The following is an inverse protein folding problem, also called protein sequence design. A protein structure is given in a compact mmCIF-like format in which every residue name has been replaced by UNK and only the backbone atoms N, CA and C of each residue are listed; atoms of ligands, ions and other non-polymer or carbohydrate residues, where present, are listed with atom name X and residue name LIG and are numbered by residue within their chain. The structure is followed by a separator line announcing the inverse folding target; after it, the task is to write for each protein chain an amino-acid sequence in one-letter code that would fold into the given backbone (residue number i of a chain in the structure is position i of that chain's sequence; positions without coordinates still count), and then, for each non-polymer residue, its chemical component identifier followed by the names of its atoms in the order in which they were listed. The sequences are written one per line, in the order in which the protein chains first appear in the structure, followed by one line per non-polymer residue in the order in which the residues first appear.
data_IF_904727326495
#
_entry.id   IF_904727326495
#
_cell.length_a   1.000
_cell.length_b   1.000
_cell.length_c   1.000
_cell.angle_alpha   90.00
_cell.angle_beta   90.00
_cell.angle_gamma   90.00
#
_symmetry.space_group_name_H-M   'P 1'
#
loop_
_entity.id
_entity.type
_entity.pdbx_description
1 polymer ?
#
# COMPACT_ATOMS: atom_id res chain seq x y z
N UNK A 1 13.39 -0.47 6.90
CA UNK A 1 13.21 0.81 4.98
C UNK A 1 13.20 1.89 4.87
N UNK A 2 14.64 2.39 5.12
CA UNK A 2 15.03 3.82 4.50
C UNK A 2 14.43 4.88 3.67
N UNK A 3 13.11 4.74 2.96
CA UNK A 3 12.34 5.23 2.10
C UNK A 3 10.82 5.58 2.10
N UNK A 4 10.42 6.70 2.05
CA UNK A 4 9.17 6.92 2.55
C UNK A 4 7.87 6.01 1.86
N UNK A 5 7.08 5.52 2.12
CA UNK A 5 6.55 4.68 2.13
C UNK A 5 4.75 5.21 1.64
N UNK A 6 4.56 5.23 0.88
CA UNK A 6 3.07 6.29 -0.08
C UNK A 6 1.88 5.32 -0.06
N UNK A 7 0.84 5.24 1.05
CA UNK A 7 -0.19 3.93 0.91
C UNK A 7 -0.93 4.70 0.26
N UNK A 8 -1.69 3.68 -0.67
CA UNK A 8 -3.25 3.70 -1.08
C UNK A 8 -3.72 2.85 0.11
N UNK A 9 -5.31 3.15 -0.71
CA UNK A 9 -6.86 2.60 0.47
C UNK A 9 -6.59 1.47 0.81
N UNK A 10 -6.43 0.58 -0.60
CA UNK A 10 -6.41 -0.77 -0.58
C UNK A 10 -5.67 -1.74 0.63
N UNK A 11 -4.09 -1.60 0.57
CA UNK A 11 -3.17 -2.07 0.55
C UNK A 11 -3.05 -1.59 2.16
N UNK A 12 -3.79 -0.14 2.73
CA UNK A 12 -3.85 -0.39 4.31
C UNK A 12 -4.95 -0.87 4.53
N UNK A 13 -6.22 -0.85 4.14
CA UNK A 13 -7.33 -1.24 4.88
C UNK A 13 -7.29 -2.65 5.03
N UNK A 14 -6.30 -3.58 4.11
CA UNK A 14 -5.72 -4.88 4.46
C UNK A 14 -5.51 -5.23 6.08
N UNK A 15 -4.64 -4.30 6.40
CA UNK A 15 -4.47 -4.54 8.02
C UNK A 15 -5.35 -3.98 8.92
N UNK A 16 -5.90 -3.51 8.39
CA UNK A 16 -6.97 -2.26 9.49
C UNK A 16 -8.57 -3.09 9.46
N UNK A 17 -8.52 -3.96 8.50
CA UNK A 17 -9.79 -5.13 8.70
C UNK A 17 -9.74 -6.04 9.42
N UNK A 18 -8.41 -6.48 9.77
CA UNK A 18 -8.21 -7.61 10.76
C UNK A 18 -7.34 -7.08 12.05
N UNK A 19 -7.38 -5.77 12.23
CA UNK A 19 -6.65 -5.48 13.48
C UNK A 19 -5.47 -5.65 13.85
N UNK A 20 -4.67 -5.07 12.58
CA UNK A 20 -3.10 -5.53 12.30
C UNK A 20 -2.02 -4.31 11.94
N UNK A 21 -2.91 -2.86 12.53
CA UNK A 21 -1.97 -1.95 12.20
C UNK A 21 -0.51 -1.89 12.85
N UNK A 22 -0.50 -2.58 14.03
CA UNK A 22 0.27 -2.62 14.73
C UNK A 22 1.72 -3.65 13.96
N UNK A 23 1.33 -4.48 13.18
CA UNK A 23 2.77 -4.61 12.06
C UNK A 23 3.06 -3.18 11.64
N UNK A 24 2.29 -2.85 11.06
CA UNK A 24 3.19 -1.40 10.21
C UNK A 24 3.90 -0.61 11.09
N UNK A 25 3.13 -0.46 12.31
CA UNK A 25 4.19 0.09 13.44
C UNK A 25 5.23 -0.15 13.78
N UNK A 26 5.68 -2.02 13.77
CA UNK A 26 6.95 -2.48 13.74
C UNK A 26 7.79 -2.38 12.60
N UNK A 27 7.17 -2.53 11.38
CA UNK A 27 8.43 -2.28 10.20
C UNK A 27 8.61 -0.86 9.98
N UNK A 28 7.62 0.22 9.82
CA UNK A 28 7.74 1.32 9.14
C UNK A 28 7.88 2.50 10.64
N UNK A 29 9.08 3.22 10.42
CA UNK A 29 9.36 4.92 11.34
C UNK A 29 7.44 5.40 11.24
N UNK A 30 7.25 5.46 9.84
CA UNK A 30 6.09 6.01 9.76
C UNK A 30 6.01 5.85 8.50
N UNK A 31 4.16 6.22 8.16
CA UNK A 31 3.83 6.02 6.73
C UNK A 31 3.24 7.43 6.20
N UNK A 32 3.08 7.20 4.83
CA UNK A 32 2.50 8.45 4.17
C UNK A 32 1.18 8.18 3.58
N UNK A 33 -0.29 8.75 3.58
CA UNK A 33 -1.43 8.72 3.10
C UNK A 33 -1.31 9.94 2.27
N UNK A 34 -1.62 10.21 1.13
CA UNK A 34 -2.35 10.97 0.32
C UNK A 34 -3.66 11.73 1.38
N UNK A 35 -4.31 13.18 1.19
CA UNK A 35 -5.28 13.39 1.76
C UNK A 35 -6.73 13.04 1.35
N UNK A 36 -6.40 12.52 -0.21
CA UNK A 36 -7.21 11.44 -0.94
C UNK A 36 -7.53 9.95 -0.15
N UNK A 37 -6.70 9.00 0.33
CA UNK A 37 -6.60 8.07 0.77
C UNK A 37 -6.93 8.52 2.03
N UNK A 38 -7.04 9.29 2.87
CA UNK A 38 -7.27 10.00 4.17
C UNK A 38 -9.04 10.22 4.09
N UNK A 39 -9.29 10.91 2.82
CA UNK A 39 -10.78 11.31 2.62
C UNK A 39 -11.52 10.09 2.30
N UNK A 40 -11.33 8.94 1.93
CA UNK A 40 -11.50 7.77 1.40
C UNK A 40 -11.62 7.08 2.93
N UNK A 41 -10.96 6.98 3.65
CA UNK A 41 -10.65 5.86 4.52
C UNK A 41 -11.53 6.07 5.93
N UNK A 42 -12.27 7.76 5.75
CA UNK A 42 -13.21 8.64 6.63
C UNK A 42 -14.24 8.57 5.95
N UNK A 43 -14.86 8.14 5.11
CA UNK A 43 -16.09 8.21 4.06
C UNK A 43 -17.05 7.53 4.64
N UNK A 44 -18.55 7.63 3.97
CA UNK A 44 -19.39 7.27 4.81
C UNK A 44 -19.07 5.88 4.81
N UNK A 45 -19.29 5.40 3.64
CA UNK A 45 -19.28 4.05 3.15
C UNK A 45 -18.20 2.96 3.74
N UNK A 46 -16.64 3.69 4.18
CA UNK A 46 -16.09 2.67 4.84
C UNK A 46 -16.66 1.79 5.98
N UNK A 47 -16.36 0.98 5.92
CA UNK A 47 -16.63 0.20 7.24
C UNK A 47 -16.38 0.76 9.02
N UNK A 48 -16.53 0.58 9.33
CA UNK A 48 -16.92 1.24 11.10
C UNK A 48 -15.71 1.14 11.64
N UNK A 49 -15.14 -0.72 11.30
CA UNK A 49 -14.22 -1.34 11.50
C UNK A 49 -12.98 -0.65 11.33
N UNK A 50 -12.70 -0.62 10.10
CA UNK A 50 -11.64 0.48 9.38
C UNK A 50 -11.26 1.87 10.02
N UNK A 51 -12.43 2.79 9.95
CA UNK A 51 -12.41 3.59 10.79
C UNK A 51 -11.74 3.59 12.69
N UNK A 52 -12.24 2.52 12.93
CA UNK A 52 -11.96 2.35 14.51
C UNK A 52 -10.77 1.90 14.42
N UNK A 53 -10.06 1.00 13.43
CA UNK A 53 -8.59 0.25 13.42
C UNK A 53 -7.71 1.66 13.50
N UNK A 54 -8.46 2.60 12.21
CA UNK A 54 -7.28 3.48 12.16
C UNK A 54 -6.80 4.38 12.96
N UNK A 55 -7.83 4.88 13.77
CA UNK A 55 -7.81 5.66 15.17
C UNK A 55 -6.95 4.93 16.07
N UNK A 56 -6.76 3.31 16.04
CA UNK A 56 -6.00 3.11 16.99
C UNK A 56 -4.24 3.27 16.65
N UNK A 57 -4.17 3.89 15.72
CA UNK A 57 -2.50 3.57 15.34
C UNK A 57 -2.11 4.46 15.91
N UNK A 58 -0.86 4.53 16.13
CA UNK A 58 0.17 5.32 17.09
C UNK A 58 -0.17 6.80 16.44
N UNK A 59 0.32 7.74 17.77
CA UNK A 59 0.05 9.27 17.37
C UNK A 59 1.38 9.32 16.47
N UNK A 60 1.38 10.50 15.75
CA UNK A 60 2.68 10.62 14.66
C UNK A 60 3.04 9.54 13.59
N UNK A 61 2.32 8.56 13.73
CA UNK A 61 2.88 7.24 12.91
C UNK A 61 2.38 7.76 11.45
N UNK A 62 0.80 7.84 11.21
CA UNK A 62 0.84 8.30 9.78
C UNK A 62 0.73 9.77 9.66
N UNK A 63 1.32 10.04 8.54
CA UNK A 63 1.44 11.57 8.23
C UNK A 63 0.77 11.72 6.84
N UNK A 64 -0.38 12.62 7.56
CA UNK A 64 -1.15 12.94 5.88
C UNK A 64 -0.32 13.90 4.95
N UNK A 65 -0.81 13.97 3.47
CA UNK A 65 0.20 14.72 3.05
C UNK A 65 -1.14 15.17 1.84
N UNK A 66 -1.07 16.69 1.85
CA UNK A 66 -1.65 17.76 1.01
C UNK A 66 -1.22 17.72 -0.53
N UNK A 67 -1.74 17.56 -1.44
CA UNK A 67 -0.99 18.13 -2.77
C UNK A 67 -1.67 19.24 -3.53
N UNK A 68 -0.84 19.86 -2.94
CA UNK A 68 -0.85 21.46 -3.37
C UNK A 68 -1.30 21.96 -4.91
N UNK A 69 -2.12 22.58 -4.76
CA UNK A 69 -2.51 22.74 -6.27
C UNK A 69 -1.48 23.50 -6.85
N UNK A 70 -1.67 23.92 -8.37
CA UNK A 70 -0.38 23.96 -9.08
C UNK A 70 0.95 23.49 -8.96
N UNK A 71 1.10 22.87 -7.93
CA UNK A 71 2.52 21.91 -7.60
C UNK A 71 2.89 20.99 -8.97
N UNK A 72 4.38 20.52 -8.67
CA UNK A 72 4.80 19.39 -9.66
C UNK A 72 4.11 18.27 -9.25
N UNK A 73 3.62 17.92 -7.73
CA UNK A 73 3.02 16.54 -7.26
C UNK A 73 1.67 16.86 -8.21
N UNK A 74 0.96 18.30 -8.10
CA UNK A 74 -0.62 18.47 -8.63
C UNK A 74 -0.29 17.85 -10.14
N UNK A 75 0.59 18.67 -10.59
CA UNK A 75 0.89 18.28 -12.47
C UNK A 75 0.74 16.85 -12.23
N UNK A 76 1.81 16.11 -11.93
CA UNK A 76 1.70 14.55 -11.57
C UNK A 76 0.95 13.59 -11.63
N UNK A 77 0.24 13.78 -9.64
CA UNK A 77 -1.34 13.10 -10.11
C UNK A 77 -2.33 13.15 -11.13
N UNK A 78 -2.11 14.47 -11.69
CA UNK A 78 -3.64 14.46 -12.66
C UNK A 78 -2.72 13.84 -14.47
N UNK A 79 -1.38 13.72 -14.60
CA UNK A 79 -0.81 13.14 -15.39
C UNK A 79 -1.16 11.69 -15.23
N UNK A 80 -1.28 10.99 -14.26
CA UNK A 80 -1.32 9.47 -13.85
C UNK A 80 -2.73 9.42 -13.83
N UNK A 81 -3.92 10.05 -13.01
CA UNK A 81 -5.25 9.79 -13.03
C UNK A 81 -5.86 9.92 -14.31
N UNK A 82 -5.64 10.83 -15.12
CA UNK A 82 -6.07 10.80 -16.89
C UNK A 82 -5.05 10.33 -18.07
N UNK A 83 -4.21 8.90 -17.37
CA UNK A 83 -3.72 8.00 -18.05
C UNK A 83 -2.84 8.00 -18.92
N UNK A 84 -2.00 9.55 -19.06
CA UNK A 84 -1.00 9.99 -19.82
C UNK A 84 -0.08 8.94 -19.84
N UNK A 85 0.74 8.76 -18.43
CA UNK A 85 1.89 8.12 -18.62
C UNK A 85 1.96 6.40 -18.35
N UNK A 86 0.29 5.79 -18.56
CA UNK A 86 0.13 4.35 -19.35
C UNK A 86 0.50 4.11 -20.62
N UNK A 87 0.92 3.30 -20.97
CA UNK A 87 0.81 2.63 -22.09
C UNK A 87 -0.47 2.20 -23.10
N UNK A 88 -1.72 2.30 -22.10
CA UNK A 88 -2.82 1.72 -22.55
C UNK A 88 -3.40 2.61 -22.54
N UNK A 89 -3.12 4.16 -22.14
CA UNK A 89 -4.46 5.06 -21.51
C UNK A 89 -5.10 5.23 -20.54
N UNK A 90 -4.45 3.75 -19.56
CA UNK A 90 -5.57 3.31 -18.77
C UNK A 90 -5.41 4.92 -17.29
N UNK A 91 -6.66 5.07 -17.05
CA UNK A 91 -6.64 6.02 -15.71
C UNK A 91 -6.46 5.32 -14.31
N UNK A 92 -6.05 5.89 -13.32
CA UNK A 92 -6.01 5.40 -11.99
C UNK A 92 -7.51 6.18 -11.09
N UNK A 93 -7.46 5.27 -10.14
CA UNK A 93 -8.27 5.81 -8.70
C UNK A 93 -7.46 7.20 -8.18
N UNK A 94 -8.02 8.18 -7.56
CA UNK A 94 -7.57 9.23 -6.86
C UNK A 94 -6.65 9.07 -5.68
N UNK A 95 -6.89 8.01 -5.13
CA UNK A 95 -5.72 7.33 -3.49
C UNK A 95 -4.52 6.96 -4.32
N UNK A 96 -4.66 6.01 -5.41
CA UNK A 96 -3.41 5.70 -6.06
C UNK A 96 -2.70 6.25 -6.74
N UNK A 97 -3.60 7.38 -7.63
CA UNK A 97 -2.52 8.57 -8.26
C UNK A 97 -2.25 9.36 -7.69
N UNK A 98 -2.50 9.75 -6.01
CA UNK A 98 -2.02 10.96 -5.51
C UNK A 98 -0.48 9.89 -4.96
N UNK A 99 -0.84 8.67 -4.52
CA UNK A 99 0.03 7.99 -3.67
C UNK A 99 1.52 7.46 -4.90
N UNK A 100 0.94 7.14 -6.00
CA UNK A 100 2.08 7.39 -7.12
C UNK A 100 2.65 8.39 -7.27
N UNK A 101 2.25 9.31 -7.52
CA UNK A 101 2.60 11.25 -7.73
C UNK A 101 3.47 11.02 -6.16
N UNK A 102 3.41 10.83 -5.26
CA UNK A 102 3.46 11.39 -4.16
C UNK A 102 5.54 10.42 -4.28
N UNK A 103 5.34 9.17 -4.14
CA UNK A 103 6.16 8.27 -4.38
C UNK A 103 7.47 8.66 -5.25
N UNK A 104 7.13 9.27 -6.38
CA UNK A 104 7.84 9.40 -7.63
C UNK A 104 8.67 10.79 -7.43
N UNK A 105 8.12 11.57 -7.05
CA UNK A 105 8.71 12.38 -6.23
C UNK A 105 9.65 13.18 -5.44
N UNK A 106 9.31 11.99 -4.51
CA UNK A 106 9.92 11.86 -3.53
C UNK A 106 10.57 10.58 -2.74
N UNK A 107 11.10 10.03 -4.62
CA UNK A 107 11.92 8.77 -4.70
C UNK A 107 11.70 7.66 -3.40
N UNK A 108 10.38 7.53 -3.31
CA UNK A 108 9.67 6.60 -2.15
C UNK A 108 9.03 5.37 -2.85
N UNK A 109 8.36 4.66 -1.83
CA UNK A 109 7.66 3.32 -2.57
C UNK A 109 6.08 3.62 -2.83
N UNK A 110 5.28 2.86 -3.40
CA UNK A 110 4.12 2.79 -3.48
C UNK A 110 3.65 1.51 -2.57
N UNK A 111 2.36 1.52 -2.12
CA UNK A 111 2.30 0.16 -1.19
C UNK A 111 0.58 0.50 -1.73
N UNK A 112 0.53 -0.49 -2.43
CA UNK A 112 -0.58 -0.62 -3.22
C UNK A 112 -1.15 -2.34 -3.80
N UNK A 113 -2.45 -2.95 -3.12
CA UNK A 113 -2.60 -4.22 -4.05
C UNK A 113 -2.95 -4.25 -5.57
N UNK A 114 -3.71 -3.04 -5.78
CA UNK A 114 -4.27 -3.34 -7.34
C UNK A 114 -3.03 -3.18 -8.21
N UNK A 115 -2.28 -3.91 -8.32
CA UNK A 115 -1.34 -3.93 -9.62
C UNK A 115 -1.90 -4.03 -10.90
N UNK A 116 -3.34 -4.60 -11.41
CA UNK A 116 -3.85 -4.27 -12.33
C UNK A 116 -3.81 -2.62 -12.80
N UNK A 117 -3.98 -1.86 -11.88
CA UNK A 117 -4.13 0.03 -11.91
C UNK A 117 -2.97 0.30 -11.42
N UNK A 118 -1.91 -0.22 -11.00
CA UNK A 118 -1.03 0.40 -10.51
C UNK A 118 0.72 0.02 -11.69
N UNK A 119 0.72 -1.33 -11.88
CA UNK A 119 2.01 -1.65 -12.57
C UNK A 119 2.45 -1.30 -14.35
N UNK A 120 1.70 -0.49 -14.70
CA UNK A 120 2.24 0.36 -15.96
C UNK A 120 2.90 1.28 -15.45
N UNK A 121 2.48 1.83 -14.23
CA UNK A 121 2.87 3.14 -14.16
C UNK A 121 4.01 3.27 -13.13
N UNK A 122 4.30 2.12 -12.31
CA UNK A 122 5.29 1.76 -11.59
C UNK A 122 6.51 1.23 -12.54
N UNK A 123 6.40 0.47 -13.63
CA UNK A 123 7.64 0.21 -14.35
C UNK A 123 7.62 2.06 -15.19
N UNK A 124 6.77 2.65 -16.05
CA UNK A 124 7.31 3.62 -16.75
C UNK A 124 7.67 5.03 -16.21
N UNK A 125 7.63 5.31 -14.81
CA UNK A 125 7.95 5.91 -13.64
C UNK A 125 9.04 5.71 -12.50
N UNK A 126 9.91 4.28 -12.88
CA UNK A 126 10.65 4.22 -11.96
C UNK A 126 10.29 3.53 -10.51
N UNK A 127 9.27 3.63 -10.51
CA UNK A 127 8.91 4.05 -8.90
C UNK A 127 8.97 2.06 -8.24
N UNK A 128 9.51 1.92 -7.02
CA UNK A 128 9.02 0.21 -6.18
C UNK A 128 7.41 0.37 -5.75
N UNK A 129 7.01 -0.71 -5.77
CA UNK A 129 5.92 -1.14 -5.22
C UNK A 129 6.29 -2.38 -4.02
N UNK A 130 4.87 -1.96 -2.79
CA UNK A 130 5.22 -2.69 -1.97
C UNK A 130 3.42 -3.75 -2.05
N UNK A 131 3.60 -4.73 -1.64
CA UNK A 131 1.85 -4.96 -1.25
C UNK A 131 1.86 -5.18 -0.10
N UNK A 132 0.70 -5.94 0.45
CA UNK A 132 0.11 -5.77 1.70
C UNK A 132 0.16 -7.55 1.87
N UNK A 133 0.78 -8.47 1.08
CA UNK A 133 1.47 -9.86 1.17
C UNK A 133 2.93 -9.76 0.79
N UNK A 134 3.24 -8.83 0.52
CA UNK A 134 4.57 -8.26 0.27
C UNK A 134 5.39 -7.75 2.36
N UNK A 135 4.28 -7.01 2.45
CA UNK A 135 4.56 -6.19 3.92
C UNK A 135 4.05 -7.68 5.06
N UNK A 136 3.19 -8.45 5.06
CA UNK A 136 3.07 -9.24 5.88
C UNK A 136 4.16 -10.22 5.95
N UNK A 137 4.76 -10.48 4.65
CA UNK A 137 5.73 -11.63 4.76
C UNK A 137 7.49 -10.83 5.08
N UNK A 138 7.18 -10.06 5.05
CA UNK A 138 8.45 -9.04 5.71
C UNK A 138 7.91 -9.16 7.37
N UNK A 139 7.26 -9.07 7.88
CA UNK A 139 6.61 -8.84 9.26
C UNK A 139 6.92 -10.04 9.56
N UNK A 140 6.76 -11.71 8.82
CA UNK A 140 7.65 -13.14 9.68
C UNK A 140 9.14 -13.11 9.99
N UNK A 141 9.66 -12.87 8.37
CA UNK A 141 11.12 -12.47 7.91
C UNK A 141 11.96 -12.11 9.43
N UNK A 142 10.92 -10.70 9.79
CA UNK A 142 11.81 -9.85 10.81
C UNK A 142 11.45 -10.33 12.34
N UNK A 143 10.42 -11.92 12.45
CA UNK A 143 10.28 -11.85 13.41
C UNK A 143 9.08 -11.00 14.57
N UNK A 144 8.23 -10.23 13.81
CA UNK A 144 6.94 -9.52 14.13
C UNK A 144 6.02 -10.03 14.18
N UNK A 145 5.90 -10.94 13.60
CA UNK A 145 4.74 -12.00 13.66
C UNK A 145 5.44 -13.44 13.01
N UNK A 146 4.86 -14.39 13.55
CA UNK A 146 4.85 -15.66 13.34
C UNK A 146 4.26 -15.90 11.81
N UNK A 147 4.56 -17.17 11.48
CA UNK A 147 3.71 -18.08 10.46
C UNK A 147 2.11 -18.39 10.22
N UNK A 148 2.00 -18.77 11.84
CA UNK A 148 0.81 -18.93 12.04
C UNK A 148 -0.21 -18.06 12.43
N UNK A 149 0.38 -17.11 12.98
CA UNK A 149 -0.22 -15.57 12.98
C UNK A 149 -0.34 -14.85 11.68
N UNK A 150 0.23 -14.56 10.71
CA UNK A 150 0.42 -14.37 9.15
C UNK A 150 -0.79 -14.83 8.47
N UNK A 151 -0.79 -16.85 8.75
CA UNK A 151 -1.83 -17.26 8.35
C UNK A 151 -2.98 -16.92 9.04
N UNK A 152 -3.44 -16.93 10.02
CA UNK A 152 -4.71 -16.06 10.46
C UNK A 152 -4.60 -15.03 9.94
N UNK A 153 -4.50 -14.29 9.96
CA UNK A 153 -4.57 -12.68 9.45
C UNK A 153 -4.85 -12.76 7.50
N UNK A 154 -4.24 -13.64 6.98
CA UNK A 154 -4.53 -13.75 5.79
C UNK A 154 -5.86 -14.92 5.63
N UNK A 155 -6.49 -15.34 6.26
CA UNK A 155 -7.50 -16.01 6.36
C UNK A 155 -8.70 -14.91 6.87
N UNK A 156 -8.31 -13.94 7.42
CA UNK A 156 -9.47 -12.88 8.12
C UNK A 156 -9.51 -11.55 7.19
N UNK A 157 -8.32 -11.63 6.08
CA UNK A 157 -8.76 -10.81 4.81
C UNK A 157 -8.95 -11.35 3.44
N UNK A 158 -9.12 -12.59 3.49
CA UNK A 158 -9.92 -13.19 2.49
C UNK A 158 -11.84 -13.19 2.73
N UNK A 159 -11.97 -13.54 3.73
CA UNK A 159 -13.14 -13.21 4.49
C UNK A 159 -13.70 -11.74 4.91
N UNK A 160 -12.69 -10.79 4.98
CA UNK A 160 -13.64 -9.38 4.63
C UNK A 160 -13.80 -9.44 3.12
N UNK A 161 -13.05 -9.55 2.34
CA UNK A 161 -13.61 -9.51 0.95
C UNK A 161 -12.03 -9.36 0.07
N UNK A 162 -11.35 -9.14 0.81
CA UNK A 162 -9.93 -9.21 0.31
C UNK A 162 -9.47 -9.63 -0.94
N UNK A 163 -9.28 -9.55 -2.15
CA UNK A 163 -8.56 -10.37 -2.84
C UNK A 163 -7.20 -10.81 -2.60
N UNK A 164 -6.43 -11.84 -2.61
CA UNK A 164 -5.37 -11.73 -2.42
C UNK A 164 -4.64 -13.19 -3.46
N UNK A 165 -3.45 -13.15 -3.81
CA UNK A 165 -2.68 -13.71 -4.65
C UNK A 165 -2.69 -15.39 -4.38
N UNK A 166 -2.93 -15.92 -3.36
CA UNK A 166 -3.60 -17.28 -3.10
C UNK A 166 -4.11 -17.76 -2.01
N UNK A 167 -4.44 -18.74 -1.62
CA UNK A 167 -5.27 -19.08 -0.49
C UNK A 167 -5.00 -18.84 0.69
N UNK A 168 -3.76 -19.31 0.88
CA UNK A 168 -3.02 -19.14 1.95
C UNK A 168 -1.89 -18.31 2.39
N UNK A 169 -1.34 -17.28 3.34
CA UNK A 169 -0.02 -16.95 3.74
C UNK A 169 1.00 -17.86 3.48
N UNK A 170 1.09 -18.95 3.76
CA UNK A 170 2.21 -20.15 3.17
C UNK A 170 2.55 -19.94 2.05
N UNK A 171 1.51 -20.58 1.12
CA UNK A 171 1.51 -20.59 -0.10
C UNK A 171 2.22 -19.45 -0.78
N UNK A 172 1.63 -18.31 -0.64
CA UNK A 172 2.49 -16.94 -1.17
C UNK A 172 3.65 -16.95 -0.98
N UNK A 173 4.33 -17.28 0.50
CA UNK A 173 5.39 -16.77 1.11
C UNK A 173 6.50 -17.79 0.65
N UNK A 174 6.00 -19.14 0.54
CA UNK A 174 6.80 -20.15 -0.53
C UNK A 174 7.13 -20.09 -1.64
N UNK A 175 5.68 -19.44 -2.67
CA UNK A 175 6.10 -19.66 -3.96
C UNK A 175 6.18 -18.20 -4.55
N UNK A 176 5.59 -17.26 -4.25
CA UNK A 176 5.67 -15.59 -5.14
C UNK A 176 6.37 -14.43 -4.22
N UNK A 177 6.16 -14.70 -3.11
CA UNK A 177 7.58 -13.56 -2.03
C UNK A 177 8.64 -13.69 -2.56
N UNK A 178 9.56 -13.97 -3.09
CA UNK A 178 10.83 -13.61 -4.02
C UNK A 178 11.00 -13.16 -5.08
N UNK A 179 10.00 -13.47 -5.75
CA UNK A 179 9.78 -13.10 -7.19
C UNK A 179 9.17 -11.92 -7.35
N UNK A 180 7.99 -11.37 -5.70
CA UNK A 180 7.70 -10.18 -6.25
C UNK A 180 8.66 -9.35 -5.66
N UNK A 181 9.34 -9.50 -4.50
CA UNK A 181 10.47 -9.41 -4.03
C UNK A 181 11.26 -8.03 -5.10
N UNK A 182 12.19 -9.20 -6.14
CA UNK A 182 12.91 -9.16 -7.04
C UNK A 182 12.22 -8.45 -8.20
N UNK A 183 11.15 -8.19 -8.41
CA UNK A 183 10.41 -7.39 -9.26
C UNK A 183 9.80 -6.05 -9.18
N UNK A 184 9.55 -5.98 -7.98
CA UNK A 184 9.30 -4.72 -7.10
C UNK A 184 9.95 -4.04 -6.57
N UNK A 185 10.69 -4.04 -5.93
CA UNK A 185 11.64 -3.65 -5.13
C UNK A 185 12.99 -3.79 -5.62
N UNK A 186 14.01 -2.11 -5.69
CA UNK A 186 15.46 -1.96 -6.64
C UNK A 186 15.99 -1.81 -5.31
N UNK A 187 16.84 -3.39 -4.81
CA UNK A 187 18.14 -3.11 -4.33
C UNK A 187 18.17 -3.30 -2.79
N UNK A 188 17.43 -3.59 -1.59
CA UNK A 188 17.43 -3.30 -0.55
C UNK A 188 17.56 -5.31 -0.05
N UNK A 189 18.41 -5.76 -0.06
CA UNK A 189 18.52 -7.54 0.36
C UNK A 189 18.25 -7.27 1.98
#
# INVERSE_FOLDING_TARGET
MNKPVFYDTDCLECFLFVDAGHILEKLFTKIVIPEQVYNELMDNNTPPIVKTNFKKLKDGFVETRQIQFLSQEYTTYNLIKKGFWSQTGKCCGDGESAAMALAYLNHGIVASNNLSDVEEYIESLDIELITSSMILSKAVEKDIVSEDIANGLWKGMIKEGIDLPKNSFKEYYDELYESDCERFLKGER
#
